data_IF_728187825092
#
_entry.id   IF_728187825092
#
_cell.length_a   1.000
_cell.length_b   1.000
_cell.length_c   1.000
_cell.angle_alpha   90.00
_cell.angle_beta   90.00
_cell.angle_gamma   90.00
#
_symmetry.space_group_name_H-M   'P 1'
#
loop_
_entity.id
_entity.type
_entity.pdbx_description
1 polymer ?
#
# COMPACT_ATOMS: atom_id res chain seq x y z
N UNK A 1 -11.84 -20.00 4.77
CA UNK A 1 -10.64 -19.94 5.27
C UNK A 1 -10.03 -18.38 4.38
N UNK A 2 -9.71 -17.46 4.44
CA UNK A 2 -8.83 -16.51 4.20
C UNK A 2 -7.46 -17.17 3.57
N UNK A 3 -7.25 -17.09 2.70
CA UNK A 3 -6.27 -17.69 1.50
C UNK A 3 -5.19 -16.28 0.99
N UNK A 4 -5.24 -15.26 1.42
CA UNK A 4 -4.87 -14.28 1.14
C UNK A 4 -5.12 -12.81 2.07
N UNK A 5 -3.90 -12.19 2.42
CA UNK A 5 -3.95 -10.88 3.17
C UNK A 5 -4.73 -9.91 2.10
N UNK A 6 -5.54 -9.10 2.99
CA UNK A 6 -6.45 -7.95 1.88
C UNK A 6 -5.73 -6.88 2.24
N UNK A 7 -6.29 -5.77 1.06
CA UNK A 7 -5.17 -4.75 0.85
C UNK A 7 -4.70 -4.20 2.04
N UNK A 8 -6.16 -3.75 2.84
CA UNK A 8 -6.33 -2.99 4.10
C UNK A 8 -5.10 -3.49 5.15
N UNK A 9 -4.89 -4.94 5.71
CA UNK A 9 -3.86 -5.45 6.22
C UNK A 9 -2.82 -5.22 5.69
N UNK A 10 -2.06 -5.41 4.38
CA UNK A 10 -0.59 -5.07 3.52
C UNK A 10 -0.65 -3.77 4.15
N UNK A 11 -1.29 -3.16 3.85
CA UNK A 11 -1.18 -1.74 4.27
C UNK A 11 -0.58 -0.93 4.99
N UNK A 12 -1.39 -1.85 6.29
CA UNK A 12 -1.32 -1.42 7.58
C UNK A 12 0.24 -2.18 8.37
N UNK A 13 0.27 -3.30 7.68
CA UNK A 13 1.48 -4.66 8.24
C UNK A 13 2.91 -3.67 8.03
N UNK A 14 2.96 -3.17 6.81
CA UNK A 14 3.70 -1.86 6.10
C UNK A 14 4.49 -1.02 7.09
N UNK A 15 3.18 0.33 7.06
CA UNK A 15 3.29 1.09 8.01
C UNK A 15 4.31 0.61 9.22
N UNK A 16 2.92 -0.47 9.73
CA UNK A 16 3.73 -0.92 11.12
C UNK A 16 5.26 -1.49 11.31
N UNK A 17 5.41 -2.20 10.32
CA UNK A 17 6.67 -2.49 9.66
C UNK A 17 7.99 -1.42 10.18
N UNK A 18 7.50 -0.41 9.36
CA UNK A 18 8.51 0.83 9.29
C UNK A 18 8.23 1.71 10.66
N UNK A 19 7.53 1.43 11.10
CA UNK A 19 7.42 2.13 12.65
C UNK A 19 7.00 3.94 12.41
N UNK A 20 5.93 3.95 11.47
CA UNK A 20 4.87 4.80 11.18
C UNK A 20 3.84 4.86 11.80
N UNK A 21 3.89 6.43 11.92
CA UNK A 21 1.84 6.16 12.48
C UNK A 21 1.66 7.02 11.09
N UNK A 22 0.09 7.43 10.89
CA UNK A 22 -0.55 7.36 9.63
C UNK A 22 -0.24 9.17 9.58
N UNK A 23 -0.03 10.23 10.72
CA UNK A 23 0.62 11.34 10.27
C UNK A 23 1.53 11.43 9.51
N UNK A 24 2.56 10.49 10.05
CA UNK A 24 4.05 10.32 9.48
C UNK A 24 3.75 10.24 8.20
N UNK A 25 3.17 9.39 8.23
CA UNK A 25 3.20 8.38 6.69
C UNK A 25 2.51 9.36 5.74
N UNK A 26 1.59 10.14 5.89
CA UNK A 26 0.56 11.20 5.00
C UNK A 26 2.07 12.45 5.07
N UNK A 27 2.78 12.85 5.68
CA UNK A 27 4.07 13.72 5.15
C UNK A 27 4.64 13.16 4.28
N UNK A 28 5.12 11.58 4.16
CA UNK A 28 5.81 11.54 3.48
C UNK A 28 5.33 11.27 2.34
N UNK A 29 3.68 10.89 2.31
CA UNK A 29 3.55 10.56 0.84
C UNK A 29 2.46 11.58 0.23
N UNK A 30 2.41 12.42 0.77
CA UNK A 30 1.42 13.62 0.60
C UNK A 30 0.19 13.25 0.74
N UNK A 31 -0.29 11.88 1.56
CA UNK A 31 -2.10 11.61 0.89
C UNK A 31 -2.35 11.77 2.42
N UNK A 32 -3.42 12.54 2.32
CA UNK A 32 -4.17 13.26 3.48
C UNK A 32 -3.78 11.49 4.51
N UNK A 33 -4.00 12.03 5.83
CA UNK A 33 -4.42 10.99 7.01
C UNK A 33 -5.94 10.26 6.90
N UNK A 34 -6.73 11.60 6.65
CA UNK A 34 -7.87 10.67 6.73
C UNK A 34 -8.07 9.30 5.55
N UNK A 35 -7.11 9.69 4.22
CA UNK A 35 -7.57 8.71 3.08
C UNK A 35 -6.75 7.42 3.84
N UNK A 36 -5.32 7.90 4.33
CA UNK A 36 -5.04 6.76 4.42
C UNK A 36 -5.17 5.80 5.67
N UNK A 37 -5.95 6.70 6.87
CA UNK A 37 -6.78 5.63 7.70
C UNK A 37 -7.89 5.08 7.04
N UNK A 38 -8.39 5.45 6.09
CA UNK A 38 -9.86 4.45 5.46
C UNK A 38 -9.19 3.35 4.49
N UNK A 39 -7.78 3.93 3.91
CA UNK A 39 -7.21 2.56 3.28
C UNK A 39 -6.95 1.46 4.16
N UNK A 40 -6.43 1.87 5.34
CA UNK A 40 -5.99 0.72 6.60
C UNK A 40 -7.40 0.04 6.76
N UNK A 41 -8.64 0.37 6.75
CA UNK A 41 -9.33 0.46 7.81
C UNK A 41 -10.75 -0.73 7.10
N UNK A 42 -10.30 -2.01 7.92
CA UNK A 42 -10.70 -3.28 7.28
C UNK A 42 -12.63 -3.45 7.85
N UNK A 43 -12.97 -2.22 7.91
CA UNK A 43 -14.32 -2.58 8.27
C UNK A 43 -15.30 -2.47 6.97
N UNK A 44 -16.68 -2.97 7.12
CA UNK A 44 -17.24 -3.29 6.42
C UNK A 44 -17.60 -2.24 4.57
N UNK A 45 -17.22 -1.32 4.84
CA UNK A 45 -17.41 -0.63 3.66
C UNK A 45 -16.25 -0.99 2.52
N UNK A 46 -16.19 -1.28 1.46
CA UNK A 46 -15.09 -1.56 0.20
C UNK A 46 -14.67 0.03 0.16
N UNK A 47 -13.96 0.15 0.29
CA UNK A 47 -12.94 1.40 0.14
C UNK A 47 -11.93 1.23 -1.14
N UNK A 48 -12.58 2.09 -2.03
CA UNK A 48 -11.27 1.78 -3.21
C UNK A 48 -10.17 2.96 -3.33
N UNK A 49 -9.42 2.26 -3.49
CA UNK A 49 -7.79 3.41 -3.44
C UNK A 49 -7.13 3.54 -4.63
N UNK A 50 -7.20 4.96 -4.22
CA UNK A 50 -7.24 5.55 -5.45
C UNK A 50 -5.98 5.47 -6.73
N UNK A 51 -5.89 5.28 -7.63
CA UNK A 51 -4.89 4.48 -8.36
C UNK A 51 -3.18 5.22 -8.33
N UNK A 52 -3.45 6.67 -8.27
CA UNK A 52 -2.37 7.65 -7.91
C UNK A 52 -2.15 7.07 -6.57
N UNK A 53 -2.76 7.15 -5.26
CA UNK A 53 -2.12 6.70 -4.40
C UNK A 53 -1.51 5.73 -4.14
N UNK A 54 -2.01 4.79 -4.73
CA UNK A 54 -1.74 3.26 -4.48
C UNK A 54 -0.21 3.21 -5.38
N UNK A 55 0.21 3.80 -6.15
CA UNK A 55 1.45 4.05 -6.90
C UNK A 55 1.96 4.71 -6.20
N UNK A 56 1.73 5.70 -5.22
CA UNK A 56 2.90 6.70 -4.09
C UNK A 56 3.30 5.34 -2.94
N UNK A 57 2.19 4.65 -2.56
CA UNK A 57 2.07 4.28 -1.80
C UNK A 57 3.16 2.59 -1.77
N UNK A 58 3.00 2.11 -3.17
CA UNK A 58 4.16 1.40 -3.30
C UNK A 58 5.60 1.44 -3.67
N UNK A 59 5.59 3.16 -4.47
CA UNK A 59 6.97 3.83 -4.36
C UNK A 59 7.34 3.80 -3.27
N UNK A 60 6.46 3.91 -2.32
CA UNK A 60 7.05 4.86 -0.96
C UNK A 60 7.55 3.24 -0.20
N UNK A 61 7.10 1.97 -0.27
CA UNK A 61 7.43 1.11 0.33
C UNK A 61 8.14 0.28 -0.31
N UNK A 62 8.34 0.43 -1.61
CA UNK A 62 9.40 -0.05 -2.53
C UNK A 62 9.22 -1.52 -2.76
N UNK A 63 7.57 -1.83 -2.82
CA UNK A 63 6.89 -2.99 -3.38
C UNK A 63 6.24 -2.93 -4.66
N UNK A 64 5.87 -4.00 -5.07
CA UNK A 64 5.21 -3.60 -6.26
C UNK A 64 3.76 -3.41 -5.74
N UNK A 65 2.89 -2.76 -6.90
CA UNK A 65 1.49 -2.96 -6.57
C UNK A 65 0.82 -4.25 -6.52
N UNK A 66 1.49 -5.36 -7.07
CA UNK A 66 0.71 -6.60 -6.95
C UNK A 66 0.63 -6.87 -6.01
N UNK A 67 2.00 -6.96 -4.82
CA UNK A 67 1.91 -6.87 -3.57
C UNK A 67 1.01 -6.57 -2.49
N UNK A 68 0.73 -5.15 -2.65
CA UNK A 68 0.11 -4.29 -2.27
C UNK A 68 -1.41 -4.93 -2.11
N UNK A 69 -1.72 -5.03 -3.42
CA UNK A 69 -3.35 -6.12 -3.73
C UNK A 69 -3.12 -7.04 -3.12
N UNK A 70 -2.59 -7.67 -2.53
CA UNK A 70 -2.65 -9.00 -2.46
C UNK A 70 -2.48 -10.28 -3.25
N UNK A 71 -2.05 -9.72 -4.57
CA UNK A 71 -2.39 -10.88 -5.63
C UNK A 71 -0.79 -11.85 -5.29
N UNK A 72 0.45 -11.29 -4.99
CA UNK A 72 1.45 -12.28 -4.36
C UNK A 72 1.97 -11.53 -3.21
N UNK A 73 2.73 -12.57 -3.05
CA UNK A 73 3.62 -12.29 -1.55
C UNK A 73 5.00 -11.98 -1.96
N UNK A 74 5.08 -11.73 -3.04
CA UNK A 74 6.83 -11.33 -3.59
C UNK A 74 6.31 -9.62 -3.11
N UNK A 75 7.35 -9.36 -2.56
CA UNK A 75 7.51 -7.74 -2.42
C UNK A 75 8.48 -7.17 -3.49
N UNK A 76 8.92 -7.78 -4.38
CA UNK A 76 10.12 -7.51 -5.52
C UNK A 76 9.31 -5.87 -5.99
N UNK A 77 9.95 -4.93 -6.07
CA UNK A 77 9.55 -4.31 -6.30
C UNK A 77 10.31 -3.91 -7.47
N UNK A 78 9.53 -3.61 -9.00
CA UNK A 78 10.31 -3.72 -10.27
C UNK A 78 9.82 -2.48 -10.99
N UNK A 79 10.70 -1.58 -11.04
CA UNK A 79 10.86 -0.53 -11.91
C UNK A 79 12.05 -0.38 -13.07
N UNK A 80 11.52 -1.51 -13.81
CA UNK A 80 12.87 -1.58 -15.18
C UNK A 80 11.99 -0.97 -16.25
N UNK A 81 12.86 0.52 -16.59
CA UNK A 81 12.49 1.20 -17.57
C UNK A 81 12.31 0.17 -18.77
N UNK A 82 11.60 1.36 -19.55
CA UNK A 82 11.22 0.14 -20.81
C UNK A 82 12.37 -0.15 -21.86
N UNK A 83 13.17 1.08 -22.19
CA UNK A 83 14.51 1.17 -22.92
C UNK A 83 15.20 -0.41 -22.37
N UNK A 84 15.10 -1.32 -21.13
CA UNK A 84 15.61 -2.59 -21.32
C UNK A 84 14.71 -3.56 -21.05
N UNK A 85 13.58 -3.63 -21.89
CA UNK A 85 12.52 -4.66 -21.94
C UNK A 85 13.06 -4.94 -24.02
#
# INVERSE_FOLDING_TARGET
>A
MKTRISVQERLKDLRVERGLNLEELAQETGISKSALGSYENDNDEYKEINHGSLLKLADFYQVSVDYLLGLTNNRKYENTPIEEL
#
